data_IF_016125177142
#
_entry.id   IF_016125177142
#
_cell.length_a   1.000
_cell.length_b   1.000
_cell.length_c   1.000
_cell.angle_alpha   90.00
_cell.angle_beta   90.00
_cell.angle_gamma   90.00
#
_symmetry.space_group_name_H-M   'P 1'
#
loop_
_entity.id
_entity.type
_entity.pdbx_description
1 polymer ?
2 non-polymer ?
3 non-polymer ?
4 non-polymer ?
5 non-polymer ?
6 water ?
#
# COMPACT_ATOMS: atom_id res chain seq x y z
N UNK A 19 -26.99 19.31 10.02
CA UNK A 19 -26.10 18.25 9.52
C UNK A 19 -26.44 16.87 10.07
N UNK A 20 -26.16 15.80 9.30
CA UNK A 20 -26.34 14.44 9.81
C UNK A 20 -25.28 14.12 10.87
N UNK A 21 -25.63 13.17 11.75
CA UNK A 21 -24.76 12.68 12.84
C UNK A 21 -24.65 11.19 12.69
N UNK A 22 -23.50 10.63 13.07
CA UNK A 22 -23.26 9.19 13.01
C UNK A 22 -22.50 8.81 14.26
N UNK A 23 -23.13 8.01 15.15
CA UNK A 23 -22.46 7.44 16.32
C UNK A 23 -21.85 8.55 17.19
N UNK A 24 -22.67 9.56 17.49
CA UNK A 24 -22.29 10.63 18.39
C UNK A 24 -21.25 11.60 17.87
N UNK A 25 -21.05 11.66 16.53
CA UNK A 25 -20.12 12.63 15.94
C UNK A 25 -20.69 13.13 14.63
N UNK A 26 -20.38 14.38 14.31
CA UNK A 26 -20.86 15.04 13.11
C UNK A 26 -20.28 14.38 11.84
N UNK A 27 -21.11 14.24 10.81
CA UNK A 27 -20.66 13.72 9.52
C UNK A 27 -21.41 14.47 8.45
N UNK A 28 -20.87 15.62 8.12
CA UNK A 28 -21.62 16.70 7.53
C UNK A 28 -21.28 16.79 6.07
N UNK A 29 -21.98 16.02 5.27
CA UNK A 29 -21.61 15.87 3.86
C UNK A 29 -22.60 16.54 2.92
N UNK A 30 -23.25 17.59 3.43
CA UNK A 30 -24.15 18.41 2.63
C UNK A 30 -25.30 17.62 2.09
N UNK A 31 -26.20 18.28 1.37
CA UNK A 31 -27.41 17.59 0.90
C UNK A 31 -27.14 16.61 -0.24
N UNK A 32 -25.99 16.71 -0.94
CA UNK A 32 -25.67 15.76 -2.03
C UNK A 32 -25.64 14.30 -1.51
N UNK A 33 -25.12 14.10 -0.31
CA UNK A 33 -24.91 12.76 0.22
C UNK A 33 -25.76 12.53 1.44
N UNK A 34 -26.66 11.54 1.37
CA UNK A 34 -27.63 11.22 2.41
C UNK A 34 -27.62 9.69 2.72
N UNK A 35 -28.44 9.24 3.69
CA UNK A 35 -28.65 7.84 4.04
C UNK A 35 -27.32 7.21 4.42
N UNK A 36 -26.69 7.82 5.42
CA UNK A 36 -25.37 7.40 5.85
C UNK A 36 -25.46 6.10 6.62
N UNK A 37 -24.51 5.20 6.37
CA UNK A 37 -24.32 4.00 7.15
C UNK A 37 -22.86 3.99 7.57
N UNK A 38 -22.61 3.84 8.86
CA UNK A 38 -21.28 3.65 9.40
C UNK A 38 -20.60 2.40 8.76
N UNK A 39 -19.33 2.53 8.36
CA UNK A 39 -18.52 1.40 7.89
C UNK A 39 -17.51 1.02 8.97
N UNK A 40 -16.84 2.02 9.52
CA UNK A 40 -15.78 1.76 10.50
C UNK A 40 -14.82 2.92 10.63
N UNK A 41 -13.65 2.61 11.18
CA UNK A 41 -12.56 3.56 11.26
C UNK A 41 -11.47 3.09 10.30
N UNK A 42 -10.94 4.04 9.54
CA UNK A 42 -9.72 3.82 8.75
C UNK A 42 -8.55 4.58 9.34
N UNK A 43 -7.42 4.58 8.63
CA UNK A 43 -6.22 5.29 9.07
C UNK A 43 -6.48 6.79 9.34
N UNK A 44 -7.63 7.34 8.86
CA UNK A 44 -7.95 8.77 8.96
C UNK A 44 -9.05 9.12 9.99
N UNK A 45 -10.00 8.24 10.19
CA UNK A 45 -11.14 8.55 11.07
C UNK A 45 -12.38 7.86 10.60
N UNK A 46 -13.54 8.50 10.85
CA UNK A 46 -14.81 7.86 10.51
C UNK A 46 -14.96 7.73 8.99
N UNK A 47 -15.32 6.51 8.56
CA UNK A 47 -15.70 6.18 7.21
C UNK A 47 -17.15 5.75 7.23
N UNK A 48 -17.98 6.33 6.33
CA UNK A 48 -19.37 5.94 6.08
C UNK A 48 -19.60 5.62 4.60
N UNK A 49 -20.68 4.89 4.28
CA UNK A 49 -21.24 4.98 2.95
C UNK A 49 -22.40 5.96 2.97
N UNK A 50 -22.73 6.49 1.80
CA UNK A 50 -23.82 7.43 1.63
C UNK A 50 -24.36 7.29 0.21
N UNK A 51 -25.60 7.69 0.01
CA UNK A 51 -26.19 7.76 -1.31
C UNK A 51 -25.82 9.07 -1.99
N UNK A 52 -25.19 8.99 -3.17
CA UNK A 52 -24.84 10.18 -3.92
C UNK A 52 -26.07 10.53 -4.74
N UNK A 53 -26.77 11.62 -4.41
CA UNK A 53 -28.01 11.96 -5.13
C UNK A 53 -27.77 12.47 -6.57
N UNK A 54 -26.52 12.82 -6.95
CA UNK A 54 -26.20 13.26 -8.30
C UNK A 54 -25.96 12.05 -9.24
N UNK A 55 -24.93 11.22 -8.96
CA UNK A 55 -24.65 10.05 -9.80
C UNK A 55 -25.54 8.84 -9.50
N UNK A 56 -26.34 8.88 -8.43
CA UNK A 56 -27.36 7.88 -8.12
C UNK A 56 -26.74 6.51 -7.84
N UNK A 57 -25.70 6.51 -6.99
CA UNK A 57 -24.99 5.32 -6.51
C UNK A 57 -24.55 5.56 -5.06
N UNK A 58 -24.37 4.50 -4.29
CA UNK A 58 -23.76 4.66 -2.99
C UNK A 58 -22.24 4.86 -3.22
N UNK A 59 -21.63 5.74 -2.37
CA UNK A 59 -20.22 6.08 -2.40
C UNK A 59 -19.67 5.87 -1.00
N UNK A 60 -18.32 5.85 -0.85
CA UNK A 60 -17.65 5.84 0.43
C UNK A 60 -17.21 7.28 0.72
N UNK A 61 -17.26 7.70 2.00
CA UNK A 61 -16.80 9.02 2.43
C UNK A 61 -15.99 8.85 3.67
N UNK A 62 -14.79 9.43 3.70
CA UNK A 62 -13.98 9.46 4.89
C UNK A 62 -13.85 10.89 5.40
N UNK A 63 -13.93 11.04 6.73
CA UNK A 63 -13.83 12.33 7.43
C UNK A 63 -12.43 12.49 7.91
N UNK A 64 -11.82 13.64 7.54
CA UNK A 64 -10.50 14.07 7.97
C UNK A 64 -10.68 15.30 8.87
N UNK A 65 -10.24 15.23 10.13
CA UNK A 65 -10.32 16.33 11.10
C UNK A 65 -8.92 16.79 11.52
N UNK A 66 -8.68 18.13 11.63
CA UNK A 66 -7.34 18.56 12.04
C UNK A 66 -7.08 18.26 13.52
N UNK A 69 -2.78 16.32 14.00
CA UNK A 69 -1.50 17.04 14.01
C UNK A 69 -0.83 17.05 12.60
N UNK A 70 0.39 17.62 12.47
CA UNK A 70 1.03 17.86 11.17
C UNK A 70 1.51 16.60 10.39
N UNK A 71 1.54 15.41 11.01
CA UNK A 71 1.94 14.18 10.28
C UNK A 71 0.69 13.58 9.66
N UNK A 72 -0.36 13.43 10.45
CA UNK A 72 -1.73 13.20 9.97
C UNK A 72 -2.09 14.16 8.81
N UNK A 73 -1.69 15.43 8.96
CA UNK A 73 -1.99 16.46 7.99
C UNK A 73 -1.11 16.31 6.77
N UNK A 74 0.21 16.10 6.94
CA UNK A 74 1.07 16.01 5.73
C UNK A 74 0.67 14.79 4.89
N UNK A 75 0.29 13.70 5.54
CA UNK A 75 -0.16 12.49 4.83
C UNK A 75 -1.52 12.70 4.07
N UNK A 76 -2.41 13.51 4.61
CA UNK A 76 -3.63 13.91 3.92
C UNK A 76 -3.30 14.64 2.58
N UNK A 77 -2.40 15.60 2.62
CA UNK A 77 -2.06 16.37 1.44
C UNK A 77 -1.36 15.53 0.42
N UNK A 78 -0.41 14.71 0.86
CA UNK A 78 0.30 13.77 0.00
C UNK A 78 -0.69 12.87 -0.73
N UNK A 79 -1.63 12.28 -0.01
CA UNK A 79 -2.59 11.39 -0.62
C UNK A 79 -3.48 12.11 -1.63
N UNK A 80 -4.06 13.27 -1.23
CA UNK A 80 -4.90 14.03 -2.17
C UNK A 80 -4.13 14.37 -3.46
N UNK A 81 -2.92 14.93 -3.33
CA UNK A 81 -2.12 15.28 -4.54
C UNK A 81 -1.93 14.04 -5.47
N UNK A 82 -1.50 12.91 -4.88
CA UNK A 82 -1.27 11.71 -5.68
C UNK A 82 -2.53 11.18 -6.33
N UNK A 83 -3.59 10.99 -5.55
CA UNK A 83 -4.81 10.38 -6.06
C UNK A 83 -5.49 11.23 -7.07
N UNK A 84 -5.41 12.57 -6.95
CA UNK A 84 -5.94 13.45 -7.97
C UNK A 84 -5.15 13.39 -9.28
N UNK A 85 -3.81 13.12 -9.23
CA UNK A 85 -2.99 13.04 -10.46
C UNK A 85 -3.15 11.68 -11.14
N UNK A 86 -3.31 10.64 -10.36
CA UNK A 86 -3.39 9.29 -10.90
C UNK A 86 -4.72 8.99 -11.48
N UNK A 87 -4.71 8.32 -12.62
CA UNK A 87 -5.93 7.75 -13.18
C UNK A 87 -5.67 6.34 -13.66
N UNK A 88 -6.15 5.34 -12.91
CA UNK A 88 -5.91 3.94 -13.24
C UNK A 88 -7.01 3.07 -12.67
N UNK A 89 -7.42 2.05 -13.42
CA UNK A 89 -8.48 1.17 -12.99
C UNK A 89 -8.20 0.46 -11.67
N UNK A 90 -6.89 0.19 -11.31
CA UNK A 90 -6.57 -0.55 -10.11
C UNK A 90 -6.06 0.35 -9.00
N UNK A 91 -6.38 1.66 -9.07
CA UNK A 91 -6.02 2.63 -8.08
C UNK A 91 -7.28 3.42 -7.73
N UNK A 92 -7.56 3.55 -6.42
CA UNK A 92 -8.78 4.25 -6.00
C UNK A 92 -8.65 5.75 -6.47
N UNK A 93 -9.76 6.32 -6.93
CA UNK A 93 -9.76 7.74 -7.29
C UNK A 93 -10.32 8.56 -6.14
N UNK A 94 -10.37 9.86 -6.33
CA UNK A 94 -11.17 10.75 -5.49
C UNK A 94 -12.26 11.33 -6.40
N UNK A 95 -13.49 11.13 -6.05
CA UNK A 95 -14.64 11.56 -6.82
C UNK A 95 -15.08 12.97 -6.45
N UNK A 96 -14.85 13.36 -5.18
CA UNK A 96 -15.31 14.65 -4.66
C UNK A 96 -14.60 14.90 -3.34
N UNK A 97 -14.48 16.16 -2.97
CA UNK A 97 -13.95 16.56 -1.66
C UNK A 97 -14.89 17.65 -1.16
N UNK A 98 -15.38 17.51 0.08
CA UNK A 98 -16.25 18.48 0.72
C UNK A 98 -15.49 19.22 1.77
N UNK A 99 -15.54 20.57 1.68
CA UNK A 99 -14.99 21.37 2.73
C UNK A 99 -15.69 22.76 2.71
N UNK A 100 -15.45 23.58 3.73
CA UNK A 100 -15.99 24.94 3.76
C UNK A 100 -15.43 25.81 2.62
N UNK A 101 -16.16 26.88 2.22
CA UNK A 101 -15.69 27.71 1.10
C UNK A 101 -14.48 28.61 1.36
N UNK A 102 -14.08 28.81 2.61
CA UNK A 102 -12.96 29.65 3.00
C UNK A 102 -12.04 28.91 3.92
N UNK A 103 -10.73 29.27 3.91
CA UNK A 103 -9.79 28.72 4.90
C UNK A 103 -10.25 28.97 6.31
N UNK A 104 -10.81 30.18 6.58
CA UNK A 104 -11.19 30.53 7.95
C UNK A 104 -12.24 29.57 8.47
N UNK A 105 -13.19 29.17 7.60
CA UNK A 105 -14.27 28.26 8.05
C UNK A 105 -13.91 26.78 7.90
N UNK A 106 -12.81 26.47 7.24
CA UNK A 106 -12.47 25.08 6.96
C UNK A 106 -12.07 24.40 8.24
N UNK A 107 -12.70 23.27 8.53
CA UNK A 107 -12.33 22.42 9.67
C UNK A 107 -12.21 21.00 9.11
N UNK A 108 -13.30 20.28 8.95
CA UNK A 108 -13.24 18.91 8.46
C UNK A 108 -13.21 18.92 6.92
N UNK A 109 -12.60 17.88 6.39
CA UNK A 109 -12.51 17.63 4.96
C UNK A 109 -13.08 16.23 4.72
N UNK A 110 -14.03 16.10 3.84
CA UNK A 110 -14.62 14.77 3.51
C UNK A 110 -14.19 14.35 2.13
N UNK A 111 -13.59 13.13 2.03
CA UNK A 111 -13.12 12.63 0.76
C UNK A 111 -14.10 11.54 0.28
N UNK A 112 -14.64 11.73 -0.90
CA UNK A 112 -15.63 10.85 -1.46
C UNK A 112 -14.95 9.95 -2.51
N UNK A 113 -15.17 8.63 -2.39
CA UNK A 113 -14.53 7.66 -3.26
C UNK A 113 -15.53 6.58 -3.65
N UNK A 114 -15.24 5.84 -4.72
CA UNK A 114 -16.06 4.68 -5.10
C UNK A 114 -16.25 3.75 -3.90
N UNK A 115 -17.46 3.26 -3.70
CA UNK A 115 -17.74 2.37 -2.59
C UNK A 115 -17.18 1.01 -2.99
N UNK A 116 -16.45 0.38 -2.10
CA UNK A 116 -15.90 -0.94 -2.37
C UNK A 116 -16.42 -1.87 -1.27
N UNK A 117 -17.06 -3.00 -1.64
CA UNK A 117 -17.76 -3.94 -0.71
C UNK A 117 -16.80 -4.33 0.39
N UNK A 118 -15.52 -4.63 0.03
CA UNK A 118 -14.62 -5.20 1.03
C UNK A 118 -13.12 -4.86 0.73
N UNK A 119 -12.22 -5.51 1.42
CA UNK A 119 -10.80 -5.39 1.19
C UNK A 119 -10.15 -6.74 1.44
N UNK A 120 -8.87 -6.88 1.07
CA UNK A 120 -8.23 -8.18 1.12
C UNK A 120 -8.00 -8.60 2.60
N UNK A 121 -7.82 -7.67 3.53
CA UNK A 121 -7.69 -7.99 4.95
C UNK A 121 -8.95 -8.69 5.44
N UNK A 122 -10.12 -8.09 5.22
CA UNK A 122 -11.42 -8.67 5.65
C UNK A 122 -11.68 -9.97 4.95
N UNK A 123 -11.39 -10.03 3.65
CA UNK A 123 -11.66 -11.25 2.89
C UNK A 123 -10.76 -12.41 3.42
N UNK A 124 -9.48 -12.16 3.66
CA UNK A 124 -8.60 -13.21 4.16
C UNK A 124 -8.92 -13.66 5.58
N UNK A 125 -9.55 -12.84 6.44
CA UNK A 125 -9.89 -13.35 7.78
C UNK A 125 -10.99 -14.43 7.68
N UNK A 126 -11.83 -14.41 6.61
CA UNK A 126 -13.03 -15.24 6.51
C UNK A 126 -13.10 -16.21 5.32
N UNK A 127 -12.30 -16.02 4.24
CA UNK A 127 -12.51 -16.71 2.96
C UNK A 127 -11.25 -17.38 2.46
N UNK A 128 -11.34 -18.63 2.07
CA UNK A 128 -10.29 -19.32 1.35
C UNK A 128 -10.34 -18.85 -0.09
N UNK A 129 -9.18 -18.50 -0.66
CA UNK A 129 -9.15 -18.06 -2.06
C UNK A 129 -8.81 -19.21 -2.96
N UNK A 130 -9.55 -19.36 -4.08
CA UNK A 130 -9.16 -20.26 -5.15
C UNK A 130 -7.85 -19.82 -5.76
N UNK A 131 -7.08 -20.73 -6.37
CA UNK A 131 -5.89 -20.32 -7.12
C UNK A 131 -6.25 -19.27 -8.19
N UNK A 132 -7.44 -19.38 -8.81
CA UNK A 132 -7.87 -18.38 -9.80
C UNK A 132 -8.04 -17.00 -9.19
N UNK A 133 -8.57 -16.90 -7.98
CA UNK A 133 -8.68 -15.58 -7.30
C UNK A 133 -7.30 -15.02 -6.95
N UNK A 134 -6.39 -15.87 -6.44
CA UNK A 134 -5.04 -15.44 -6.04
C UNK A 134 -4.36 -14.84 -7.29
N UNK A 135 -4.48 -15.55 -8.39
CA UNK A 135 -3.83 -15.18 -9.64
C UNK A 135 -4.37 -13.82 -10.15
N UNK A 136 -5.68 -13.66 -10.14
CA UNK A 136 -6.36 -12.44 -10.57
C UNK A 136 -6.06 -11.24 -9.67
N UNK A 137 -6.15 -11.44 -8.34
CA UNK A 137 -5.79 -10.40 -7.38
C UNK A 137 -4.35 -9.98 -7.58
N UNK A 138 -3.43 -10.96 -7.67
CA UNK A 138 -2.02 -10.64 -7.82
C UNK A 138 -1.79 -9.84 -9.10
N UNK A 139 -2.45 -10.27 -10.20
CA UNK A 139 -2.32 -9.54 -11.46
C UNK A 139 -2.73 -8.07 -11.28
N UNK A 140 -3.89 -7.83 -10.64
CA UNK A 140 -4.43 -6.46 -10.53
C UNK A 140 -3.52 -5.60 -9.62
N UNK A 141 -3.01 -6.19 -8.54
CA UNK A 141 -2.03 -5.51 -7.67
C UNK A 141 -0.84 -5.05 -8.50
N UNK A 142 -0.25 -5.97 -9.26
CA UNK A 142 0.94 -5.64 -10.05
C UNK A 142 0.63 -4.65 -11.17
N UNK A 143 -0.54 -4.76 -11.76
CA UNK A 143 -0.98 -3.87 -12.83
C UNK A 143 -1.07 -2.41 -12.27
N UNK A 144 -1.67 -2.24 -11.11
CA UNK A 144 -1.74 -0.95 -10.43
C UNK A 144 -0.36 -0.49 -10.04
N UNK A 145 0.45 -1.40 -9.50
CA UNK A 145 1.80 -1.07 -9.04
C UNK A 145 2.71 -0.59 -10.21
N UNK A 146 2.54 -1.21 -11.37
CA UNK A 146 3.25 -0.77 -12.61
C UNK A 146 2.99 0.72 -12.87
N UNK A 147 1.72 1.13 -12.77
CA UNK A 147 1.39 2.53 -13.01
C UNK A 147 2.01 3.45 -11.94
N UNK A 148 1.91 3.07 -10.67
CA UNK A 148 2.50 3.85 -9.57
C UNK A 148 4.00 4.02 -9.78
N UNK A 149 4.72 2.89 -10.00
CA UNK A 149 6.14 2.93 -10.21
C UNK A 149 6.50 3.68 -11.48
N UNK A 150 5.67 3.59 -12.54
CA UNK A 150 5.91 4.35 -13.76
C UNK A 150 5.87 5.87 -13.50
N UNK A 151 5.15 6.33 -12.45
CA UNK A 151 5.10 7.73 -12.08
C UNK A 151 6.26 8.12 -11.13
N UNK A 152 7.24 7.21 -10.92
CA UNK A 152 8.38 7.40 -10.02
C UNK A 152 7.92 7.51 -8.58
N UNK A 153 6.79 6.86 -8.23
CA UNK A 153 6.24 6.88 -6.88
C UNK A 153 6.31 5.51 -6.28
N UNK A 154 6.52 5.49 -4.99
CA UNK A 154 6.51 4.32 -4.12
C UNK A 154 5.35 4.42 -3.21
N UNK A 155 4.56 3.34 -3.09
CA UNK A 155 3.40 3.35 -2.24
C UNK A 155 3.85 3.31 -0.77
N UNK A 156 4.73 2.37 -0.47
CA UNK A 156 5.46 2.14 0.80
C UNK A 156 4.59 1.58 1.94
N UNK A 157 3.31 1.26 1.69
CA UNK A 157 2.48 0.66 2.73
C UNK A 157 1.47 -0.28 2.18
N UNK A 158 1.92 -1.07 1.18
CA UNK A 158 1.07 -2.09 0.61
C UNK A 158 0.85 -3.20 1.65
N UNK A 159 -0.40 -3.58 1.81
CA UNK A 159 -0.85 -4.58 2.77
C UNK A 159 -2.31 -4.92 2.44
N UNK A 160 -2.82 -6.07 2.91
CA UNK A 160 -4.19 -6.46 2.53
C UNK A 160 -5.26 -5.39 2.76
N UNK A 161 -5.16 -4.62 3.86
CA UNK A 161 -6.25 -3.65 4.18
C UNK A 161 -6.26 -2.45 3.19
N UNK A 162 -5.15 -2.23 2.46
CA UNK A 162 -5.10 -1.23 1.43
C UNK A 162 -5.40 -1.75 0.03
N UNK A 163 -5.99 -2.92 -0.07
CA UNK A 163 -6.35 -3.48 -1.36
C UNK A 163 -7.86 -3.68 -1.29
N UNK A 164 -8.57 -2.77 -1.91
CA UNK A 164 -10.03 -2.78 -1.91
C UNK A 164 -10.59 -3.69 -2.97
N UNK A 165 -11.73 -4.38 -2.70
CA UNK A 165 -12.40 -5.25 -3.63
C UNK A 165 -13.88 -4.95 -3.69
N UNK A 166 -14.41 -4.96 -4.86
CA UNK A 166 -15.87 -4.82 -5.08
C UNK A 166 -16.53 -6.19 -5.21
N UNK A 167 -17.88 -6.26 -5.48
CA UNK A 167 -18.55 -7.57 -5.47
C UNK A 167 -18.13 -8.49 -6.56
N UNK A 168 -17.51 -7.96 -7.61
CA UNK A 168 -17.01 -8.78 -8.70
C UNK A 168 -15.48 -8.96 -8.64
N UNK A 169 -14.89 -8.70 -7.49
CA UNK A 169 -13.44 -8.91 -7.30
C UNK A 169 -12.52 -7.99 -8.15
N UNK A 170 -13.01 -6.85 -8.61
CA UNK A 170 -12.11 -5.80 -9.12
C UNK A 170 -11.38 -5.20 -7.91
N UNK A 171 -10.10 -4.94 -8.06
CA UNK A 171 -9.23 -4.58 -6.98
C UNK A 171 -8.68 -3.18 -7.24
N UNK A 172 -8.60 -2.40 -6.18
CA UNK A 172 -8.08 -1.03 -6.22
C UNK A 172 -7.15 -0.77 -5.01
N UNK A 173 -5.97 -0.28 -5.32
CA UNK A 173 -4.99 0.06 -4.34
C UNK A 173 -5.43 1.41 -3.74
N UNK A 174 -5.41 1.53 -2.42
CA UNK A 174 -5.73 2.76 -1.71
C UNK A 174 -4.61 3.13 -0.66
N UNK A 175 -4.82 4.26 0.01
CA UNK A 175 -3.97 4.81 1.05
C UNK A 175 -2.54 5.16 0.64
N UNK A 176 -2.39 6.30 0.04
CA UNK A 176 -1.10 6.80 -0.40
C UNK A 176 -0.46 7.80 0.61
N UNK A 177 -0.88 7.74 1.86
CA UNK A 177 -0.38 8.57 2.95
C UNK A 177 1.10 8.46 3.25
N UNK A 178 1.73 7.29 3.03
CA UNK A 178 3.16 7.09 3.24
C UNK A 178 3.96 7.12 1.95
N UNK A 179 3.34 7.42 0.81
CA UNK A 179 4.00 7.38 -0.46
C UNK A 179 5.10 8.42 -0.62
N UNK A 180 6.10 8.12 -1.43
CA UNK A 180 7.18 9.05 -1.71
C UNK A 180 7.59 8.95 -3.14
N UNK A 181 8.24 10.01 -3.69
CA UNK A 181 8.96 9.90 -4.95
C UNK A 181 10.19 9.03 -4.75
N UNK A 182 10.43 8.12 -5.67
CA UNK A 182 11.58 7.21 -5.60
C UNK A 182 12.90 8.00 -5.56
N UNK A 183 13.88 7.55 -4.76
CA UNK A 183 15.14 8.28 -4.62
C UNK A 183 16.21 7.30 -4.27
N UNK A 184 16.51 6.36 -5.19
CA UNK A 184 17.53 5.35 -4.86
C UNK A 184 18.89 5.90 -4.42
N UNK A 185 19.34 7.03 -5.00
CA UNK A 185 20.65 7.60 -4.63
C UNK A 185 20.71 8.08 -3.18
N UNK A 186 19.57 8.24 -2.51
CA UNK A 186 19.56 8.59 -1.09
C UNK A 186 18.89 7.50 -0.24
N UNK A 187 18.95 6.22 -0.65
CA UNK A 187 18.30 5.12 0.08
C UNK A 187 19.08 4.60 1.28
N UNK A 188 20.41 4.88 1.38
CA UNK A 188 21.20 4.28 2.44
C UNK A 188 21.02 4.96 3.76
N UNK A 189 21.03 4.13 4.81
CA UNK A 189 20.99 4.58 6.20
C UNK A 189 21.69 3.54 7.09
N UNK A 190 21.84 3.87 8.37
CA UNK A 190 22.41 2.98 9.37
C UNK A 190 21.48 1.85 9.76
N UNK A 191 22.05 0.99 10.59
CA UNK A 191 21.38 -0.18 11.12
C UNK A 191 20.33 0.26 12.16
N UNK A 192 19.14 -0.37 12.15
CA UNK A 192 18.08 -0.11 13.13
C UNK A 192 17.51 1.32 13.01
N UNK A 193 17.37 1.84 11.77
CA UNK A 193 16.76 3.15 11.57
C UNK A 193 15.26 2.97 11.64
N UNK A 194 14.59 3.84 12.40
CA UNK A 194 13.16 3.73 12.62
C UNK A 194 12.42 3.88 11.27
N UNK A 195 11.29 3.20 11.16
CA UNK A 195 10.53 3.18 9.91
C UNK A 195 9.04 3.24 10.25
N UNK A 196 8.26 3.87 9.35
CA UNK A 196 6.86 4.21 9.58
C UNK A 196 5.90 3.08 9.10
N UNK A 197 6.15 2.54 7.91
CA UNK A 197 5.24 1.60 7.27
C UNK A 197 4.98 0.33 8.06
N UNK A 198 3.86 -0.32 7.81
CA UNK A 198 3.35 -1.45 8.59
C UNK A 198 4.38 -2.57 8.69
N UNK A 199 4.63 -3.05 9.93
CA UNK A 199 5.82 -3.88 10.18
C UNK A 199 5.87 -5.22 9.40
N UNK A 200 4.76 -5.97 9.34
CA UNK A 200 4.80 -7.33 8.75
C UNK A 200 5.15 -7.34 7.21
N UNK A 201 5.02 -6.20 6.56
CA UNK A 201 5.19 -6.10 5.11
C UNK A 201 6.52 -5.36 4.75
N UNK A 202 7.42 -5.09 5.73
CA UNK A 202 8.69 -4.36 5.58
C UNK A 202 9.78 -5.30 5.05
N UNK A 203 10.46 -4.89 4.01
CA UNK A 203 11.54 -5.64 3.42
C UNK A 203 12.71 -5.75 4.42
N UNK A 204 13.52 -6.83 4.33
CA UNK A 204 14.57 -7.01 5.35
C UNK A 204 15.52 -5.83 5.43
N UNK A 205 15.80 -5.20 4.23
CA UNK A 205 16.77 -4.11 4.17
C UNK A 205 16.36 -2.87 4.97
N UNK A 206 15.05 -2.68 5.26
CA UNK A 206 14.62 -1.55 6.09
C UNK A 206 15.28 -1.62 7.48
N UNK A 207 15.39 -2.84 8.02
CA UNK A 207 16.00 -3.05 9.32
C UNK A 207 17.52 -2.98 9.29
N UNK A 208 18.14 -2.97 8.10
CA UNK A 208 19.56 -3.10 7.95
C UNK A 208 20.22 -1.83 7.46
N UNK A 209 19.78 -1.31 6.30
CA UNK A 209 20.49 -0.21 5.66
C UNK A 209 19.66 0.62 4.67
N UNK A 210 18.32 0.57 4.74
CA UNK A 210 17.47 1.19 3.71
C UNK A 210 16.42 2.08 4.33
N UNK A 211 16.24 3.30 3.76
CA UNK A 211 15.12 4.20 4.08
C UNK A 211 13.83 3.92 3.27
N UNK A 212 13.80 2.84 2.50
CA UNK A 212 12.58 2.52 1.74
C UNK A 212 12.32 3.50 0.60
N UNK A 213 13.37 3.95 -0.06
CA UNK A 213 13.28 4.92 -1.15
C UNK A 213 13.43 4.27 -2.54
N UNK A 214 13.34 2.92 -2.65
CA UNK A 214 13.42 2.26 -3.94
C UNK A 214 12.20 1.36 -4.15
N UNK A 215 11.92 1.12 -5.43
CA UNK A 215 10.76 0.37 -5.91
C UNK A 215 10.72 -1.04 -5.34
N UNK A 216 11.91 -1.63 -5.09
CA UNK A 216 12.04 -2.97 -4.52
C UNK A 216 11.36 -3.10 -3.14
N UNK A 217 11.08 -1.96 -2.45
CA UNK A 217 10.44 -2.04 -1.13
C UNK A 217 8.96 -2.50 -1.30
N UNK A 218 8.31 -2.06 -2.38
CA UNK A 218 6.94 -2.39 -2.67
C UNK A 218 6.81 -3.79 -3.19
N UNK A 219 7.74 -4.26 -4.00
CA UNK A 219 7.74 -5.65 -4.46
C UNK A 219 7.79 -6.61 -3.26
N UNK A 220 8.63 -6.30 -2.23
CA UNK A 220 8.69 -7.17 -1.05
C UNK A 220 7.25 -7.27 -0.44
N UNK A 221 6.58 -6.14 -0.25
CA UNK A 221 5.25 -6.10 0.34
C UNK A 221 4.30 -6.95 -0.47
N UNK A 222 4.38 -6.86 -1.80
CA UNK A 222 3.51 -7.66 -2.67
C UNK A 222 3.79 -9.16 -2.48
N UNK A 223 5.06 -9.54 -2.36
CA UNK A 223 5.48 -10.90 -2.07
C UNK A 223 4.83 -11.41 -0.78
N UNK A 224 4.84 -10.54 0.26
CA UNK A 224 4.22 -10.86 1.55
C UNK A 224 2.69 -11.08 1.38
N UNK A 225 2.07 -10.24 0.59
CA UNK A 225 0.64 -10.32 0.31
C UNK A 225 0.32 -11.60 -0.44
N UNK A 226 1.12 -11.97 -1.46
CA UNK A 226 0.95 -13.24 -2.16
C UNK A 226 0.98 -14.42 -1.19
N UNK A 227 2.00 -14.44 -0.35
CA UNK A 227 2.15 -15.54 0.62
C UNK A 227 0.93 -15.61 1.54
N UNK A 228 0.46 -14.46 1.98
CA UNK A 228 -0.71 -14.37 2.83
C UNK A 228 -1.98 -14.87 2.10
N UNK A 229 -2.13 -14.58 0.77
CA UNK A 229 -3.25 -15.10 0.00
C UNK A 229 -3.21 -16.65 -0.12
N UNK A 230 -1.99 -17.22 -0.18
CA UNK A 230 -1.81 -18.66 -0.28
C UNK A 230 -2.23 -19.41 0.99
N UNK A 231 -2.11 -18.82 2.17
CA UNK A 231 -2.37 -19.53 3.43
C UNK A 231 -3.36 -18.86 4.38
N UNK A 232 -3.85 -17.65 4.06
CA UNK A 232 -4.66 -16.83 4.95
C UNK A 232 -3.95 -16.39 6.25
N UNK A 233 -2.63 -16.48 6.33
CA UNK A 233 -1.88 -16.11 7.53
C UNK A 233 -0.75 -15.18 7.07
N UNK A 234 -0.41 -14.12 7.81
CA UNK A 234 0.79 -13.32 7.42
C UNK A 234 2.02 -14.20 7.49
N UNK A 235 2.90 -14.06 6.52
CA UNK A 235 4.06 -14.94 6.43
C UNK A 235 5.13 -14.58 7.48
N UNK A 236 5.26 -13.30 7.81
CA UNK A 236 6.30 -12.78 8.71
C UNK A 236 5.66 -11.85 9.77
N UNK A 237 4.90 -12.43 10.69
CA UNK A 237 4.22 -11.62 11.70
C UNK A 237 5.13 -11.22 12.88
N UNK A 238 6.08 -10.34 12.62
CA UNK A 238 6.98 -9.84 13.65
C UNK A 238 6.24 -9.10 14.73
N UNK A 239 6.68 -9.24 15.97
CA UNK A 239 6.07 -8.51 17.11
C UNK A 239 6.75 -7.17 17.45
N UNK A 240 7.89 -6.91 16.85
CA UNK A 240 8.62 -5.70 17.08
C UNK A 240 9.72 -5.58 16.04
N UNK A 241 10.32 -4.41 15.99
CA UNK A 241 11.20 -4.00 14.91
C UNK A 241 12.21 -5.08 14.46
N UNK A 242 13.13 -5.55 15.36
CA UNK A 242 14.14 -6.51 14.92
C UNK A 242 13.56 -7.90 14.78
N UNK A 243 12.44 -8.23 15.50
CA UNK A 243 11.80 -9.57 15.35
C UNK A 243 11.28 -9.78 13.91
N UNK A 244 10.96 -8.70 13.23
CA UNK A 244 10.55 -8.77 11.83
C UNK A 244 11.66 -9.39 10.98
N UNK A 245 12.91 -8.92 11.17
CA UNK A 245 14.04 -9.52 10.44
C UNK A 245 14.25 -11.01 10.73
N UNK A 246 14.08 -11.40 11.97
CA UNK A 246 14.35 -12.76 12.37
C UNK A 246 13.20 -13.71 11.79
N UNK A 247 11.95 -13.20 11.63
CA UNK A 247 10.90 -13.97 10.94
C UNK A 247 11.34 -14.20 9.46
N UNK A 248 11.86 -13.21 8.83
CA UNK A 248 12.26 -13.28 7.40
C UNK A 248 13.39 -14.26 7.27
N UNK A 249 14.42 -14.11 8.13
CA UNK A 249 15.57 -15.03 8.07
C UNK A 249 15.21 -16.47 8.45
N UNK A 250 14.23 -16.65 9.32
CA UNK A 250 13.75 -17.99 9.64
C UNK A 250 13.17 -18.75 8.46
N UNK A 251 12.74 -18.03 7.40
CA UNK A 251 12.19 -18.72 6.20
C UNK A 251 13.18 -18.69 5.08
N UNK A 252 13.76 -17.49 4.77
CA UNK A 252 14.74 -17.41 3.66
C UNK A 252 16.08 -18.11 3.99
N UNK A 253 16.36 -18.28 5.26
CA UNK A 253 17.63 -18.79 5.70
C UNK A 253 18.66 -17.67 5.74
N UNK A 254 19.87 -18.02 6.17
CA UNK A 254 20.96 -17.08 6.28
C UNK A 254 21.31 -16.49 4.90
N UNK A 255 21.57 -15.17 4.78
CA UNK A 255 22.02 -14.64 3.49
C UNK A 255 23.38 -15.16 3.12
N UNK A 256 23.57 -15.22 1.83
CA UNK A 256 24.78 -15.74 1.23
C UNK A 256 25.92 -14.76 1.49
N UNK A 257 27.15 -15.22 1.35
CA UNK A 257 28.30 -14.31 1.44
C UNK A 257 28.20 -13.12 0.46
N UNK A 258 27.80 -13.38 -0.80
CA UNK A 258 27.63 -12.30 -1.77
C UNK A 258 26.57 -11.28 -1.33
N UNK A 259 25.42 -11.75 -0.82
CA UNK A 259 24.38 -10.82 -0.36
C UNK A 259 24.85 -10.03 0.86
N UNK A 260 25.63 -10.64 1.75
CA UNK A 260 26.24 -9.92 2.87
C UNK A 260 27.25 -8.89 2.41
N UNK A 261 28.06 -9.24 1.42
CA UNK A 261 29.04 -8.29 0.86
C UNK A 261 28.43 -7.06 0.27
N UNK A 262 27.19 -7.16 -0.22
CA UNK A 262 26.40 -6.02 -0.66
C UNK A 262 26.03 -5.06 0.46
N UNK A 263 26.05 -5.51 1.72
CA UNK A 263 25.74 -4.66 2.85
C UNK A 263 27.04 -4.07 3.39
N UNK A 264 27.34 -2.84 3.03
CA UNK A 264 28.63 -2.22 3.43
C UNK A 264 28.64 -1.73 4.87
N UNK A 265 27.47 -1.26 5.35
CA UNK A 265 27.34 -0.86 6.74
C UNK A 265 27.77 -1.94 7.73
N UNK A 266 28.69 -1.63 8.60
CA UNK A 266 29.32 -2.65 9.43
C UNK A 266 28.43 -3.14 10.54
N UNK A 267 27.66 -2.26 11.19
CA UNK A 267 26.76 -2.69 12.26
C UNK A 267 25.72 -3.67 11.67
N UNK A 268 25.17 -3.35 10.52
CA UNK A 268 24.22 -4.23 9.84
C UNK A 268 24.84 -5.57 9.46
N UNK A 269 26.03 -5.51 8.79
CA UNK A 269 26.79 -6.68 8.35
C UNK A 269 27.04 -7.61 9.51
N UNK A 270 27.63 -7.08 10.56
CA UNK A 270 28.05 -7.82 11.74
C UNK A 270 26.91 -8.35 12.55
N UNK A 271 25.79 -7.65 12.56
CA UNK A 271 24.57 -8.27 13.14
C UNK A 271 24.23 -9.60 12.45
N UNK A 272 24.19 -9.59 11.10
CA UNK A 272 23.83 -10.79 10.39
C UNK A 272 24.93 -11.86 10.58
N UNK A 273 26.20 -11.47 10.61
CA UNK A 273 27.26 -12.48 10.85
C UNK A 273 27.18 -13.09 12.25
N UNK A 274 26.57 -12.40 13.22
CA UNK A 274 26.49 -12.89 14.60
C UNK A 274 25.45 -14.00 14.77
N UNK A 275 24.53 -14.15 13.81
CA UNK A 275 23.40 -15.04 13.94
C UNK A 275 23.86 -16.47 13.62
N UNK A 276 23.31 -17.48 14.29
CA UNK A 276 23.54 -18.88 13.86
C UNK A 276 23.05 -19.11 12.44
N UNK A 277 23.60 -20.11 11.79
CA UNK A 277 23.17 -20.52 10.46
C UNK A 277 21.70 -20.95 10.54
N UNK A 278 20.89 -20.44 9.59
CA UNK A 278 19.47 -20.78 9.48
C UNK A 278 19.31 -21.35 8.08
N UNK A 279 18.65 -22.51 8.00
CA UNK A 279 18.30 -23.17 6.76
C UNK A 279 17.11 -22.50 6.09
N UNK A 280 17.07 -22.52 4.78
CA UNK A 280 15.92 -22.04 4.02
C UNK A 280 14.76 -23.02 4.24
N UNK A 281 13.56 -22.47 4.40
CA UNK A 281 12.36 -23.29 4.49
C UNK A 281 11.86 -23.34 3.03
N UNK A 282 11.80 -24.53 2.38
CA UNK A 282 11.30 -24.58 0.99
C UNK A 282 9.89 -24.06 0.88
N UNK A 283 9.61 -23.29 -0.17
CA UNK A 283 8.28 -22.71 -0.34
C UNK A 283 7.18 -23.73 -0.41
N UNK A 284 7.45 -24.87 -1.08
CA UNK A 284 6.42 -25.92 -1.23
C UNK A 284 6.12 -26.63 0.12
N UNK A 285 7.01 -26.52 1.12
CA UNK A 285 6.71 -27.04 2.45
C UNK A 285 5.83 -26.08 3.25
N UNK A 286 6.05 -24.76 3.13
CA UNK A 286 5.16 -23.79 3.73
C UNK A 286 3.82 -23.72 3.03
N UNK A 287 3.78 -23.97 1.69
CA UNK A 287 2.60 -23.78 0.88
C UNK A 287 2.36 -25.04 0.03
N UNK A 288 2.00 -26.13 0.73
CA UNK A 288 1.89 -27.43 0.03
C UNK A 288 0.73 -27.51 -0.98
N UNK A 289 -0.27 -26.65 -0.85
CA UNK A 289 -1.42 -26.55 -1.79
C UNK A 289 -1.20 -25.56 -2.93
N UNK A 290 -0.11 -24.75 -2.90
CA UNK A 290 0.10 -23.68 -3.89
C UNK A 290 0.48 -24.16 -5.27
N UNK A 291 0.09 -23.40 -6.27
CA UNK A 291 0.54 -23.64 -7.64
C UNK A 291 2.04 -23.42 -7.71
N UNK A 292 2.76 -24.31 -8.41
CA UNK A 292 4.20 -24.21 -8.49
C UNK A 292 4.71 -22.91 -9.15
N UNK A 293 4.00 -22.39 -10.14
CA UNK A 293 4.39 -21.13 -10.79
C UNK A 293 4.22 -19.97 -9.82
N UNK A 294 3.15 -20.01 -8.97
CA UNK A 294 2.96 -18.98 -7.93
C UNK A 294 4.15 -18.95 -7.00
N UNK A 295 4.66 -20.14 -6.61
CA UNK A 295 5.76 -20.22 -5.68
C UNK A 295 7.06 -19.78 -6.34
N UNK A 296 7.25 -20.01 -7.64
CA UNK A 296 8.45 -19.52 -8.34
C UNK A 296 8.44 -17.98 -8.32
N UNK A 297 7.25 -17.36 -8.57
CA UNK A 297 7.15 -15.89 -8.52
C UNK A 297 7.30 -15.36 -7.10
N UNK A 298 6.72 -16.07 -6.10
CA UNK A 298 6.85 -15.66 -4.72
C UNK A 298 8.34 -15.58 -4.32
N UNK A 299 9.11 -16.61 -4.73
CA UNK A 299 10.53 -16.67 -4.42
C UNK A 299 11.27 -15.45 -4.96
N UNK A 300 10.91 -15.03 -6.17
CA UNK A 300 11.56 -13.91 -6.83
C UNK A 300 11.18 -12.56 -6.22
N UNK A 301 9.99 -12.45 -5.67
CA UNK A 301 9.55 -11.24 -4.99
C UNK A 301 10.13 -11.18 -3.58
N UNK A 302 10.27 -12.34 -2.92
CA UNK A 302 10.81 -12.41 -1.58
C UNK A 302 12.30 -12.76 -1.60
N UNK A 303 13.03 -12.08 -2.41
CA UNK A 303 14.47 -12.20 -2.48
C UNK A 303 15.10 -11.26 -1.45
N UNK A 304 16.09 -11.76 -0.66
CA UNK A 304 16.73 -11.00 0.39
C UNK A 304 17.40 -9.76 -0.20
N UNK A 305 18.17 -9.95 -1.29
CA UNK A 305 18.99 -8.86 -1.81
C UNK A 305 18.08 -7.97 -2.66
N UNK A 306 17.80 -6.70 -2.31
CA UNK A 306 16.84 -5.90 -3.11
C UNK A 306 17.28 -5.67 -4.55
N UNK A 307 18.57 -5.69 -4.85
CA UNK A 307 19.06 -5.60 -6.23
C UNK A 307 18.74 -6.83 -7.09
N UNK A 308 18.55 -7.98 -6.43
CA UNK A 308 18.24 -9.22 -7.13
C UNK A 308 16.71 -9.46 -7.23
N UNK A 309 15.92 -8.69 -6.51
CA UNK A 309 14.48 -8.83 -6.42
C UNK A 309 13.85 -8.50 -7.74
N UNK A 310 12.82 -9.26 -8.13
CA UNK A 310 12.14 -9.02 -9.40
C UNK A 310 11.45 -7.63 -9.40
N UNK A 311 11.36 -6.95 -10.56
CA UNK A 311 10.70 -5.66 -10.72
C UNK A 311 9.27 -5.88 -11.23
N UNK A 312 8.44 -4.85 -11.14
CA UNK A 312 7.00 -5.03 -11.37
C UNK A 312 6.69 -5.54 -12.75
N UNK A 313 7.37 -5.01 -13.78
CA UNK A 313 7.11 -5.44 -15.16
C UNK A 313 7.55 -6.87 -15.38
N UNK A 314 8.65 -7.31 -14.73
CA UNK A 314 9.05 -8.70 -14.80
C UNK A 314 8.09 -9.63 -14.16
N UNK A 315 7.58 -9.21 -12.98
CA UNK A 315 6.57 -9.97 -12.27
C UNK A 315 5.30 -10.16 -13.16
N UNK A 316 4.82 -9.08 -13.80
CA UNK A 316 3.72 -9.19 -14.73
C UNK A 316 3.95 -10.21 -15.87
N UNK A 317 5.19 -10.28 -16.37
CA UNK A 317 5.59 -11.17 -17.45
C UNK A 317 5.91 -12.59 -16.97
N UNK A 318 5.74 -12.91 -15.66
CA UNK A 318 6.04 -14.22 -15.14
C UNK A 318 4.98 -15.25 -15.61
N UNK A 319 5.39 -16.50 -15.94
CA UNK A 319 4.40 -17.52 -16.35
C UNK A 319 3.16 -17.68 -15.48
N UNK A 320 3.25 -17.41 -14.16
CA UNK A 320 2.07 -17.53 -13.29
C UNK A 320 0.89 -16.66 -13.79
N UNK A 321 1.22 -15.47 -14.34
CA UNK A 321 0.22 -14.49 -14.78
C UNK A 321 -0.04 -14.50 -16.29
N UNK A 322 0.42 -15.53 -17.01
CA UNK A 322 0.29 -15.65 -18.49
C UNK A 322 -1.14 -15.46 -18.98
N UNK A 323 -2.13 -15.86 -18.20
CA UNK A 323 -3.54 -15.74 -18.62
C UNK A 323 -4.00 -14.29 -18.74
N UNK A 324 -3.34 -13.36 -18.01
CA UNK A 324 -3.72 -11.98 -17.91
C UNK A 324 -2.71 -11.07 -18.61
N UNK A 325 -1.43 -11.45 -18.66
CA UNK A 325 -0.36 -10.52 -19.06
C UNK A 325 -0.65 -9.94 -20.44
N UNK A 326 -0.67 -8.63 -20.51
CA UNK A 326 -0.88 -7.92 -21.77
C UNK A 326 -0.33 -6.51 -21.61
N UNK A 327 0.92 -6.29 -21.99
CA UNK A 327 1.56 -4.99 -21.68
C UNK A 327 0.87 -3.77 -22.28
N UNK A 328 0.18 -3.97 -23.42
CA UNK A 328 -0.56 -2.89 -24.04
C UNK A 328 -1.81 -2.48 -23.24
N UNK A 329 -2.26 -3.36 -22.33
CA UNK A 329 -3.38 -3.09 -21.45
C UNK A 329 -2.95 -2.93 -20.00
N UNK A 330 -1.69 -2.47 -19.79
CA UNK A 330 -1.14 -2.25 -18.48
C UNK A 330 -0.53 -0.85 -18.58
N UNK A 331 -1.39 0.16 -18.51
CA UNK A 331 -0.93 1.54 -18.77
C UNK A 331 0.03 2.10 -17.75
N UNK A 332 0.77 3.10 -18.19
CA UNK A 332 1.70 3.82 -17.34
C UNK A 332 1.28 5.28 -17.24
N UNK A 333 1.87 6.00 -16.30
CA UNK A 333 1.57 7.41 -16.08
C UNK A 333 2.19 8.26 -17.21
N UNK A 334 1.53 9.35 -17.59
CA UNK A 334 1.96 10.25 -18.67
C UNK A 334 3.30 10.97 -18.32
N UNK A 335 3.52 11.24 -17.03
CA UNK A 335 4.71 11.93 -16.60
C UNK A 335 5.14 11.47 -15.19
N UNK A 336 6.43 11.57 -14.85
CA UNK A 336 6.85 11.26 -13.47
C UNK A 336 6.22 12.26 -12.49
N UNK A 337 5.89 11.81 -11.28
CA UNK A 337 5.21 12.61 -10.27
C UNK A 337 6.20 13.52 -9.61
N UNK A 338 5.74 14.74 -9.27
CA UNK A 338 6.54 15.85 -8.79
C UNK A 338 5.84 16.43 -7.57
N UNK A 339 6.40 16.13 -6.39
CA UNK A 339 6.27 16.81 -5.10
C UNK A 339 5.24 17.96 -5.04
N UNK A 346 7.40 22.10 6.89
CA UNK A 346 6.28 22.92 6.37
C UNK A 346 5.47 23.48 7.52
N UNK A 347 5.47 24.81 7.72
CA UNK A 347 4.63 25.38 8.80
C UNK A 347 3.16 24.94 8.71
N UNK A 348 2.49 24.77 9.87
CA UNK A 348 1.11 24.26 9.94
C UNK A 348 0.12 25.14 9.16
N UNK A 349 0.34 26.47 9.13
CA UNK A 349 -0.50 27.40 8.38
C UNK A 349 -0.36 27.17 6.87
N UNK A 350 0.87 26.90 6.43
CA UNK A 350 1.10 26.59 5.04
C UNK A 350 0.43 25.26 4.67
N UNK A 351 0.39 24.24 5.56
CA UNK A 351 -0.19 22.95 5.18
C UNK A 351 -1.70 23.12 4.99
N UNK A 352 -2.36 23.85 5.92
CA UNK A 352 -3.79 24.16 5.75
C UNK A 352 -4.08 24.85 4.40
N UNK A 353 -3.30 25.90 4.06
CA UNK A 353 -3.52 26.62 2.78
C UNK A 353 -3.35 25.68 1.60
N UNK A 354 -2.30 24.83 1.61
CA UNK A 354 -2.11 23.88 0.50
C UNK A 354 -3.27 22.86 0.34
N UNK A 355 -3.81 22.34 1.42
CA UNK A 355 -4.97 21.46 1.38
C UNK A 355 -6.17 22.22 0.80
N UNK A 356 -6.39 23.46 1.25
CA UNK A 356 -7.44 24.31 0.68
C UNK A 356 -7.28 24.45 -0.85
N UNK A 357 -6.05 24.79 -1.29
CA UNK A 357 -5.74 24.93 -2.70
C UNK A 357 -5.91 23.66 -3.48
N UNK A 358 -5.42 22.52 -2.95
CA UNK A 358 -5.48 21.24 -3.65
C UNK A 358 -6.92 20.72 -3.79
N UNK A 359 -7.86 21.16 -2.93
CA UNK A 359 -9.24 20.73 -2.97
C UNK A 359 -10.19 21.71 -3.69
N UNK A 360 -9.65 22.81 -4.24
CA UNK A 360 -10.44 23.89 -4.86
C UNK A 360 -11.29 23.43 -6.03
N UNK A 361 -10.84 22.40 -6.80
CA UNK A 361 -11.55 22.00 -8.03
C UNK A 361 -12.94 21.40 -7.79
N UNK A 362 -13.23 20.96 -6.55
CA UNK A 362 -14.52 20.38 -6.24
C UNK A 362 -15.55 21.41 -5.75
N UNK A 363 -15.18 22.69 -5.73
CA UNK A 363 -16.05 23.73 -5.25
C UNK A 363 -16.92 24.27 -6.37
N UNK A 364 -18.16 24.66 -6.04
CA UNK A 364 -18.87 25.63 -6.90
C UNK A 364 -18.16 27.00 -6.82
X LIG B 1 8.24 -0.78 15.07
X LIG B 1 8.67 -2.09 14.47
X LIG B 1 9.14 -0.35 16.16
X LIG B 1 8.37 0.25 13.97
X LIG B 1 6.84 -0.88 15.54
X LIG C 1 -10.45 -18.51 6.24
X LIG C 1 -10.78 -19.07 7.49
X LIG C 1 -9.99 -19.61 5.27
X LIG C 1 -8.81 -20.22 5.78
X LIG D 1 34.08 -2.06 1.29
X LIG D 1 33.94 -3.26 2.03
X LIG D 1 33.70 -2.28 -0.12
X LIG D 1 34.05 -1.17 -0.93
X LIG D 1 33.15 -0.08 -0.82
X LIG D 1 33.35 0.87 -1.97
X LIG D 1 32.37 1.90 -1.96
X LIG E 1 32.95 -6.15 -0.02
X LIG E 1 32.32 -6.72 -1.15
X LIG E 1 32.66 -6.87 1.25
X LIG E 1 33.28 -8.16 1.33
X LIG E 1 33.60 -8.60 2.65
X LIG E 1 33.94 -10.06 2.67
X LIG E 1 34.23 -10.54 3.97
X LIG F 1 0.87 -27.24 -10.53
X LIG F 1 1.58 -26.77 -9.41
X LIG F 1 -0.65 -27.24 -10.25
X LIG F 1 -1.19 -25.95 -10.56
X LIG G 1 -7.71 2.76 1.67
X LIG G 1 -9.21 2.75 1.94
X LIG G 1 -10.02 3.58 0.96
X LIG G 1 -12.16 4.12 -0.07
X LIG G 1 -13.19 3.18 -0.68
X LIG G 1 -13.92 2.43 0.39
X LIG G 1 -15.49 1.21 1.32
X LIG G 1 -13.44 2.38 1.66
X LIG G 1 -12.16 3.03 2.11
X LIG G 1 -9.45 4.37 0.21
X LIG G 1 -11.36 3.42 0.93
X LIG G 1 -15.11 1.76 0.20
X LIG G 1 -14.47 1.46 2.68
X LIG G 1 -7.24 2.53 2.50
X LIG G 1 -7.43 3.67 1.41
X LIG G 1 -9.36 3.09 2.85
X LIG G 1 -9.54 1.82 1.91
X LIG G 1 -11.57 4.46 -0.77
X LIG G 1 -12.62 4.88 0.35
X LIG G 1 -13.84 3.70 -1.19
X LIG G 1 -12.76 2.56 -1.26
X LIG G 1 -16.28 0.70 1.39
X LIG G 1 -11.65 2.41 2.68
X LIG G 1 -12.37 3.83 2.64
#
# INVERSE_FOLDING_TARGET
MAHHHHHHMAAAAAAGAGPEMVRGQVFDVGPRYTNLSYIGEGAYGMVCSAYDNVNKVRVAIKKISPFEHQTYCQRTLREIKILLRFRHENIIGINDIIRAPTIEQMKDVYIVQDLMETDLYKLLKTQHLSNDHICYFLYQILRGLKYIHSANVLHRDLKPSNLLLNTTCDLKICDFGLARVADPDHDHTGFLTEYVATRWYRAPEIMLNSKGYTKSIDIWSVGCILAEMLSNRPIFPGKHYLDQLNHILGILGSPSQEDLNCIINLKARNYLLSLPHKNKVPWNRLFPNADSKALDLLDKMLTFNPHKRIEVEQALAHPYLEQYYDPSDEPIAEAPFKFDMELDDLPKEKLKELIFEETARFQPGYRS
SO4 S O1 O2 O3 O4
EDO C1 O1 C2 O2
PEG C1 O1 C2 O2 C3 C4 O4
PEG C1 O1 C2 O2 C3 C4 O4
EDO C1 O1 C2 O2
N4F C1 C2 C3 C6 C7 C8 C10 C12 C13 O4 N5 N9 S11 H14 H15 H16 H24 H18 H17 H20 H19 H21 H23 H22
#
